data_IF_656849011248
#
_entry.id   IF_656849011248
#
_cell.length_a   1.000
_cell.length_b   1.000
_cell.length_c   1.000
_cell.angle_alpha   90.00
_cell.angle_beta   90.00
_cell.angle_gamma   90.00
#
_symmetry.space_group_name_H-M   'P 1'
#
loop_
_entity.id
_entity.type
_entity.pdbx_description
1 polymer ?
#
# COMPACT_ATOMS: atom_id res chain seq x y z
N UNK A 1 -17.92 11.17 -2.35
CA UNK A 1 -17.02 10.43 -0.89
C UNK A 1 -15.86 10.71 -0.78
N UNK A 2 -14.91 10.65 0.22
CA UNK A 2 -13.53 11.25 0.34
C UNK A 2 -12.48 10.13 0.58
N UNK A 3 -12.18 9.96 -0.77
CA UNK A 3 -10.79 8.57 -0.95
C UNK A 3 -9.30 8.97 0.11
N UNK A 4 -9.46 8.53 0.69
CA UNK A 4 -7.96 7.86 1.56
C UNK A 4 -7.29 6.98 0.74
N UNK A 5 -5.75 7.31 0.09
CA UNK A 5 -4.83 6.27 0.04
C UNK A 5 -3.74 5.69 1.13
N UNK A 6 -3.55 4.90 1.36
CA UNK A 6 -2.18 4.59 2.02
C UNK A 6 -1.28 4.18 1.45
N UNK A 7 -0.11 4.31 1.29
CA UNK A 7 0.83 3.65 1.03
C UNK A 7 2.00 3.05 2.00
N UNK A 8 1.94 1.44 1.59
CA UNK A 8 2.73 0.92 2.49
C UNK A 8 4.05 -0.17 1.77
N UNK A 9 4.61 -0.58 2.51
CA UNK A 9 5.72 -1.51 1.66
C UNK A 9 6.51 -2.52 2.70
N UNK A 10 6.97 -1.87 4.01
CA UNK A 10 7.19 -2.34 4.97
C UNK A 10 6.03 -3.62 6.06
N UNK A 11 6.58 -4.93 6.60
CA UNK A 11 5.95 -4.97 7.69
C UNK A 11 5.37 -4.19 8.82
N UNK A 12 5.87 -3.58 9.53
CA UNK A 12 5.36 -2.81 10.56
C UNK A 12 4.42 -1.87 10.25
N UNK A 13 4.44 -1.39 8.58
CA UNK A 13 2.70 -0.92 8.25
C UNK A 13 1.89 -1.41 7.91
N UNK A 14 2.15 -2.49 7.58
CA UNK A 14 0.65 -3.49 7.40
C UNK A 14 -0.08 -3.53 8.97
N UNK A 15 0.70 -3.96 10.09
CA UNK A 15 0.01 -4.05 11.31
C UNK A 15 -0.72 -2.67 11.92
N UNK A 16 -0.06 -1.90 11.56
CA UNK A 16 -0.70 -0.40 11.49
C UNK A 16 -1.89 -0.18 10.60
N UNK A 17 -1.71 -0.70 9.70
CA UNK A 17 -2.83 -0.32 8.16
C UNK A 17 -3.90 -0.93 8.98
N UNK A 18 -4.25 -2.09 9.66
CA UNK A 18 -5.09 -2.66 9.85
C UNK A 18 -6.46 -2.40 10.51
N UNK A 19 -6.00 -1.58 11.51
CA UNK A 19 -6.74 -0.18 12.43
C UNK A 19 -7.29 0.83 11.77
N UNK A 20 -5.98 1.75 10.60
CA UNK A 20 -6.41 2.08 10.07
C UNK A 20 -7.19 2.09 9.24
N UNK A 21 -7.44 1.29 7.99
CA UNK A 21 -8.57 0.15 7.64
C UNK A 21 -9.55 0.61 7.82
N UNK A 22 -9.69 -0.15 9.30
CA UNK A 22 -11.20 -0.40 9.67
C UNK A 22 -11.70 0.61 10.22
N UNK A 23 -11.20 1.64 10.28
CA UNK A 23 -11.72 2.91 10.60
C UNK A 23 -12.15 3.75 9.77
N UNK A 24 -11.72 4.21 8.66
CA UNK A 24 -11.60 4.43 7.13
C UNK A 24 -13.37 3.74 6.78
N UNK A 25 -13.50 2.47 5.98
CA UNK A 25 -14.08 2.33 5.90
C UNK A 25 -15.66 2.54 6.91
N UNK A 26 -15.38 1.80 8.43
CA UNK A 26 -16.66 1.86 9.42
C UNK A 26 -17.18 3.44 9.31
N UNK A 27 -16.31 4.40 9.13
CA UNK A 27 -16.75 6.22 8.69
C UNK A 27 -17.17 6.55 7.43
N UNK A 28 -17.00 5.62 6.73
CA UNK A 28 -17.98 6.02 5.52
C UNK A 28 -16.63 6.28 4.40
N UNK A 29 -15.57 6.32 4.88
CA UNK A 29 -14.34 6.65 3.49
C UNK A 29 -14.00 5.63 2.45
N UNK A 30 -14.02 6.24 1.19
CA UNK A 30 -13.38 5.34 0.17
C UNK A 30 -11.70 5.07 0.63
N UNK A 31 -11.35 3.41 1.30
CA UNK A 31 -10.18 3.91 1.65
C UNK A 31 -9.19 2.40 0.36
N UNK A 32 -8.57 3.30 -0.10
CA UNK A 32 -7.56 2.42 -0.90
C UNK A 32 -6.13 2.48 -0.59
N UNK A 33 -5.33 1.30 -0.85
CA UNK A 33 -4.02 0.49 -0.48
C UNK A 33 -3.10 0.53 -1.51
N UNK A 34 -2.10 1.16 -1.73
CA UNK A 34 -0.90 1.02 -2.29
C UNK A 34 -0.19 -0.25 -1.77
N UNK A 35 0.90 -0.95 -2.08
CA UNK A 35 1.68 -1.64 -1.75
C UNK A 35 2.81 -1.42 -2.96
N UNK A 36 3.95 -0.80 -2.43
CA UNK A 36 5.16 -0.48 -2.96
C UNK A 36 6.13 -1.63 -3.36
N UNK A 37 6.06 -3.00 -2.84
CA UNK A 37 6.80 -3.89 -3.81
C UNK A 37 7.98 -4.01 -3.53
N UNK A 38 8.97 -3.62 -2.26
CA UNK A 38 10.29 -3.39 -2.37
C UNK A 38 10.84 -4.58 -1.62
N UNK A 39 9.69 -5.85 -1.00
CA UNK A 39 10.05 -6.41 0.29
C UNK A 39 10.32 -7.89 -1.06
N UNK A 40 10.98 -8.95 -1.11
CA UNK A 40 11.45 -9.86 -2.19
C UNK A 40 10.31 -10.89 -1.85
N UNK A 41 9.46 -10.85 -0.21
CA UNK A 41 8.69 -12.18 0.15
C UNK A 41 6.98 -11.73 -0.21
N UNK A 42 6.50 -11.88 -1.55
CA UNK A 42 5.57 -11.81 -1.92
C UNK A 42 4.59 -13.01 -1.17
N UNK A 43 4.92 -14.18 -0.98
CA UNK A 43 3.81 -14.80 0.01
C UNK A 43 3.53 -14.58 1.79
N UNK A 44 4.97 -13.92 2.21
CA UNK A 44 5.15 -13.20 3.22
C UNK A 44 4.20 -12.19 3.43
N UNK A 45 3.96 -11.76 2.23
CA UNK A 45 3.05 -10.05 2.43
C UNK A 45 1.78 -10.34 2.83
N UNK A 46 1.75 -11.58 1.69
CA UNK A 46 0.05 -11.96 1.10
C UNK A 46 -0.59 -12.40 3.11
N UNK A 47 0.44 -13.48 3.85
CA UNK A 47 -0.13 -14.33 4.61
C UNK A 47 -0.58 -12.70 5.74
N UNK A 48 0.45 -11.90 6.15
CA UNK A 48 -0.15 -10.91 6.99
C UNK A 48 -1.44 -10.06 6.62
N UNK A 49 -1.56 -9.61 5.20
CA UNK A 49 -3.02 -8.68 4.66
C UNK A 49 -4.67 -9.93 4.82
N UNK A 50 -4.10 -11.45 5.02
CA UNK A 50 -4.85 -12.29 5.36
C UNK A 50 -5.22 -12.44 7.16
N UNK A 51 -4.22 -12.29 7.64
CA UNK A 51 -3.70 -12.68 9.60
C UNK A 51 -4.73 -10.87 10.12
N UNK A 52 -4.27 -9.58 9.37
CA UNK A 52 -4.93 -9.10 9.90
C UNK A 52 -6.45 -8.30 9.21
N UNK A 53 -6.80 -8.96 8.44
CA UNK A 53 -8.35 -8.70 7.94
C UNK A 53 -8.01 -7.49 7.10
N UNK A 54 -6.80 -7.08 6.19
CA UNK A 54 -6.71 -6.00 5.52
C UNK A 54 -7.06 -6.91 4.00
N UNK A 55 -8.02 -5.94 3.07
CA UNK A 55 -7.64 -6.37 1.90
C UNK A 55 -6.41 -6.33 1.07
N UNK A 56 -6.35 -7.29 0.22
CA UNK A 56 -5.13 -7.32 -0.84
C UNK A 56 -5.09 -5.70 -1.46
N UNK A 57 -3.48 -4.86 -1.69
CA UNK A 57 -3.52 -3.77 -1.82
C UNK A 57 -4.41 -3.32 -3.59
N UNK A 58 -4.94 -2.43 -3.71
CA UNK A 58 -5.80 -1.96 -4.90
C UNK A 58 -4.64 -1.97 -5.92
N UNK A 59 -3.34 -1.30 -5.34
CA UNK A 59 -2.14 -1.70 -6.71
C UNK A 59 -0.76 -2.22 -5.85
N UNK A 60 -0.01 -2.94 -6.66
CA UNK A 60 1.38 -3.03 -6.44
C UNK A 60 1.98 -3.02 -7.31
N UNK A 61 3.02 -1.86 -6.59
CA UNK A 61 4.20 -1.34 -7.69
C UNK A 61 5.04 -2.18 -8.25
N UNK A 62 5.26 -3.31 -7.44
CA UNK A 62 6.36 -4.10 -7.93
C UNK A 62 8.18 -3.90 -8.00
N UNK A 63 8.33 -3.08 -6.98
CA UNK A 63 9.37 -1.64 -7.03
C UNK A 63 10.57 -3.40 -7.28
N UNK A 64 10.58 -3.74 -6.31
CA UNK A 64 11.53 -4.56 -5.95
C UNK A 64 12.99 -4.25 -5.32
N UNK A 65 14.30 -4.84 -4.70
CA UNK A 65 14.89 -3.93 -4.04
C UNK A 65 16.37 -3.60 -5.14
N UNK A 66 16.54 -2.53 -4.77
CA UNK A 66 17.50 -1.37 -5.44
C UNK A 66 18.55 -0.61 -4.57
N UNK A 67 19.58 0.30 -4.97
CA UNK A 67 20.24 0.97 -4.48
C UNK A 67 18.81 1.91 -3.69
N UNK A 68 19.03 2.53 -2.13
CA UNK A 68 17.91 3.07 -1.82
C UNK A 68 17.97 4.70 -2.85
N UNK A 69 18.37 5.08 -3.58
CA UNK A 69 18.13 6.35 -4.77
C UNK A 69 17.30 5.61 -5.71
N UNK A 70 17.41 4.64 -6.31
CA UNK A 70 17.18 4.24 -7.16
C UNK A 70 15.55 3.51 -7.08
N UNK A 71 15.80 2.93 -5.67
CA UNK A 71 14.11 2.72 -4.90
C UNK A 71 13.48 3.95 -4.62
N UNK A 72 13.60 5.16 -4.15
CA UNK A 72 12.94 6.40 -3.75
C UNK A 72 12.86 6.03 -5.59
N UNK A 73 13.38 6.71 -6.23
CA UNK A 73 12.95 7.23 -7.79
C UNK A 73 12.05 7.00 -7.97
N UNK A 74 11.84 5.14 -8.13
CA UNK A 74 10.82 4.25 -8.99
C UNK A 74 9.47 4.30 -8.01
N UNK A 75 9.83 4.54 -6.82
CA UNK A 75 8.81 4.42 -6.16
C UNK A 75 7.95 5.84 -6.12
N UNK A 76 8.38 6.97 -6.20
CA UNK A 76 8.13 8.49 -6.56
C UNK A 76 7.27 8.37 -8.01
N UNK A 77 7.87 7.61 -8.79
CA UNK A 77 7.53 7.97 -10.20
C UNK A 77 6.16 6.84 -10.50
N UNK A 78 6.30 5.58 -10.04
CA UNK A 78 5.09 4.56 -9.91
C UNK A 78 3.52 5.20 -8.71
N UNK A 79 3.75 6.04 -8.07
CA UNK A 79 3.05 6.92 -7.12
C UNK A 79 2.45 8.24 -7.71
N UNK A 80 3.42 8.97 -8.50
CA UNK A 80 2.68 9.94 -9.67
C UNK A 80 2.10 9.28 -10.57
N UNK A 81 1.88 8.60 -11.12
CA UNK A 81 1.00 7.30 -12.42
C UNK A 81 -0.12 7.39 -11.54
N UNK A 82 -0.58 6.53 -11.01
CA UNK A 82 -1.16 6.10 -9.78
C UNK A 82 -2.09 7.34 -9.09
N UNK A 83 -1.91 8.07 -8.78
CA UNK A 83 -2.39 9.29 -7.71
C UNK A 83 -3.06 10.34 -8.70
N UNK A 84 -2.12 9.95 -9.94
CA UNK A 84 -3.16 11.34 -11.18
C UNK A 84 -4.50 10.78 -11.39
N UNK A 85 -4.91 9.70 -11.42
CA UNK A 85 -5.88 8.98 -11.74
C UNK A 85 -6.55 8.54 -10.55
N UNK A 86 -6.08 8.60 -9.37
CA UNK A 86 -7.01 8.59 -8.32
C UNK A 86 -7.84 9.64 -7.76
N UNK A 87 -7.49 10.61 -7.76
CA UNK A 87 -7.14 11.65 -7.39
C UNK A 87 -7.75 11.85 -6.23
N UNK A 88 -6.96 11.44 -5.17
CA UNK A 88 -7.49 11.18 -3.47
C UNK A 88 -7.91 12.69 -2.96
#
# INVERSE_FOLDING_TARGET
>A
MVTVVSVVGARPQFVKLAPVHKSLITNGFEHRIIHTGQHYDAKLSDVFFQEFGIPEPDINLGIGSHSHATQTARIMIGLEENLIDLNP
#
